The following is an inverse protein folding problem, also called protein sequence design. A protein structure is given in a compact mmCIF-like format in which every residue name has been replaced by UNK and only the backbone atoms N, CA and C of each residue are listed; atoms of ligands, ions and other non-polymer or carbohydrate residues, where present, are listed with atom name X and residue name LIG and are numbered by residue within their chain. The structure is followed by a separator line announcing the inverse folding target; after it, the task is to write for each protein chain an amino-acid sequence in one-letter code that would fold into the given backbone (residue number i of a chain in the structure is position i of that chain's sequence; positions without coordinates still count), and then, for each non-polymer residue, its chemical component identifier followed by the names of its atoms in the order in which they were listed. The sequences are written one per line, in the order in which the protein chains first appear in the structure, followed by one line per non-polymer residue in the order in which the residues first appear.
data_IF_402772343008
#
_entry.id   IF_402772343008
#
_cell.length_a   1.000
_cell.length_b   1.000
_cell.length_c   1.000
_cell.angle_alpha   90.00
_cell.angle_beta   90.00
_cell.angle_gamma   90.00
#
_symmetry.space_group_name_H-M   'P 1'
#
loop_
_entity.id
_entity.type
_entity.pdbx_description
1 polymer ?
#
# COMPACT_ATOMS: atom_id res chain seq x y z
N UNK A 1 15.03 -2.54 -5.29
CA UNK A 1 16.19 -1.70 -5.63
C UNK A 1 16.32 -0.93 -6.35
N UNK A 2 17.08 0.05 -5.55
CA UNK A 2 17.22 1.80 -6.37
C UNK A 2 18.29 1.90 -7.09
N UNK A 3 18.02 2.81 -7.77
CA UNK A 3 19.61 3.06 -8.92
C UNK A 3 20.36 3.64 -8.31
N UNK A 4 21.41 3.67 -8.51
CA UNK A 4 22.53 4.68 -7.92
C UNK A 4 23.05 5.59 -9.36
N UNK A 5 23.03 6.77 -9.57
CA UNK A 5 23.35 7.35 -10.34
C UNK A 5 24.73 7.84 -10.76
N UNK A 6 25.63 7.40 -9.54
CA UNK A 6 27.00 7.55 -9.92
C UNK A 6 27.31 6.01 -10.77
N UNK A 7 26.38 5.31 -11.04
CA UNK A 7 27.27 3.89 -11.75
C UNK A 7 26.80 4.28 -13.62
N UNK A 8 25.48 5.33 -13.11
CA UNK A 8 25.41 5.49 -14.61
C UNK A 8 25.97 6.74 -15.27
N UNK A 9 26.58 7.66 -14.12
CA UNK A 9 27.43 8.96 -14.65
C UNK A 9 28.53 7.96 -14.79
N UNK A 10 29.49 6.67 -14.45
CA UNK A 10 30.51 6.44 -15.23
C UNK A 10 30.29 5.66 -16.27
N UNK A 11 29.26 5.61 -17.03
CA UNK A 11 28.50 4.98 -18.53
C UNK A 11 29.40 6.20 -19.94
N UNK A 12 29.45 5.39 -20.72
CA UNK A 12 29.70 5.86 -21.96
C UNK A 12 28.61 6.32 -22.00
N UNK A 13 28.50 7.89 -23.03
CA UNK A 13 27.37 8.16 -23.59
C UNK A 13 26.36 7.53 -24.60
N UNK A 14 27.50 6.65 -25.40
CA UNK A 14 26.88 5.46 -26.57
C UNK A 14 25.70 4.37 -25.89
N UNK A 15 26.61 4.25 -24.42
CA UNK A 15 25.82 3.16 -23.60
C UNK A 15 24.73 3.78 -22.79
N UNK A 16 24.39 4.95 -22.95
CA UNK A 16 23.12 5.62 -21.51
C UNK A 16 22.50 5.81 -22.67
N UNK A 17 22.72 6.36 -23.89
CA UNK A 17 21.82 6.07 -25.48
C UNK A 17 20.30 4.90 -25.59
N UNK A 18 21.43 3.53 -24.86
CA UNK A 18 20.66 2.76 -24.86
C UNK A 18 19.61 2.66 -23.72
N UNK A 19 19.41 3.26 -22.91
CA UNK A 19 18.53 3.38 -21.55
C UNK A 19 17.11 4.40 -22.43
N UNK A 20 17.30 4.74 -23.52
CA UNK A 20 16.50 5.98 -23.41
C UNK A 20 15.72 5.25 -24.99
N UNK A 21 16.17 4.22 -25.80
CA UNK A 21 15.56 3.33 -26.78
C UNK A 21 14.23 2.89 -26.39
N UNK A 22 13.12 2.58 -27.52
CA UNK A 22 11.89 2.76 -27.20
C UNK A 22 11.53 1.27 -26.38
N UNK A 23 12.35 0.28 -26.96
CA UNK A 23 12.25 -1.22 -26.82
C UNK A 23 13.64 -1.36 -25.48
N UNK A 24 13.93 -0.24 -24.67
CA UNK A 24 14.93 -1.20 -23.64
C UNK A 24 14.61 -1.67 -22.36
N UNK A 25 15.46 -2.27 -21.91
CA UNK A 25 15.03 -3.96 -20.61
C UNK A 25 15.29 -2.78 -19.51
N UNK A 26 15.52 -1.77 -19.24
CA UNK A 26 15.90 -1.01 -17.95
C UNK A 26 14.79 -0.61 -17.38
N UNK A 27 14.99 -0.05 -15.90
CA UNK A 27 13.62 0.64 -15.56
C UNK A 27 13.63 1.60 -15.57
N UNK A 28 12.70 2.42 -15.09
CA UNK A 28 12.05 3.98 -15.74
C UNK A 28 12.84 5.06 -14.84
N UNK A 29 13.23 4.94 -13.88
CA UNK A 29 14.26 5.57 -13.09
C UNK A 29 15.52 5.62 -13.74
N UNK A 30 16.23 4.37 -13.96
CA UNK A 30 17.52 4.47 -14.61
C UNK A 30 17.06 5.36 -15.84
N UNK A 31 15.60 5.03 -16.76
CA UNK A 31 16.11 5.51 -18.05
C UNK A 31 15.42 7.41 -18.18
N UNK A 32 14.99 7.80 -16.76
CA UNK A 32 15.38 9.31 -16.47
C UNK A 32 16.45 9.63 -16.26
N UNK A 33 17.48 9.00 -15.05
CA UNK A 33 18.86 9.38 -14.98
C UNK A 33 19.92 9.65 -16.06
N UNK A 34 19.23 8.28 -16.96
CA UNK A 34 20.53 8.71 -18.38
C UNK A 34 19.67 9.45 -19.36
N UNK A 35 18.47 10.03 -19.29
CA UNK A 35 18.29 10.73 -20.13
C UNK A 35 18.23 12.76 -19.57
N UNK A 36 18.67 12.54 -18.37
CA UNK A 36 19.78 14.09 -17.26
C UNK A 36 20.86 13.96 -17.87
N UNK A 37 21.66 12.79 -17.54
CA UNK A 37 23.03 12.72 -17.92
C UNK A 37 23.43 13.02 -19.16
N UNK A 38 22.54 12.93 -20.13
CA UNK A 38 22.96 12.88 -21.62
C UNK A 38 22.60 14.40 -21.43
N UNK A 39 21.71 15.07 -21.37
CA UNK A 39 21.56 16.43 -21.48
C UNK A 39 21.97 17.04 -20.57
N UNK A 40 22.99 16.64 -19.42
CA UNK A 40 24.04 17.45 -18.62
C UNK A 40 25.32 17.39 -19.65
N UNK A 41 25.45 16.53 -20.13
CA UNK A 41 26.71 16.15 -20.72
C UNK A 41 26.66 16.56 -22.16
N UNK A 42 25.80 17.64 -22.27
CA UNK A 42 25.58 18.58 -23.42
C UNK A 42 25.03 18.12 -24.76
N UNK A 43 24.35 16.96 -24.77
CA UNK A 43 23.23 16.35 -25.60
C UNK A 43 22.30 17.02 -26.00
N UNK A 44 22.17 17.44 -27.02
CA UNK A 44 20.66 17.92 -27.78
C UNK A 44 19.92 17.28 -27.76
N UNK A 45 18.54 17.12 -27.82
CA UNK A 45 17.41 16.65 -28.14
C UNK A 45 16.51 17.33 -28.68
N UNK A 46 16.05 16.83 -30.00
CA UNK A 46 14.50 17.54 -30.55
C UNK A 46 13.45 17.54 -29.35
N UNK A 47 12.41 18.45 -29.66
CA UNK A 47 11.87 18.52 -29.37
C UNK A 47 10.61 17.31 -28.93
N UNK A 48 10.48 16.59 -30.63
CA UNK A 48 9.94 15.02 -30.91
C UNK A 48 10.73 13.95 -30.37
N UNK A 49 11.98 13.73 -29.57
CA UNK A 49 12.77 12.49 -29.21
C UNK A 49 12.39 13.45 -27.47
N UNK A 50 12.07 14.39 -27.04
CA UNK A 50 12.01 14.56 -25.46
C UNK A 50 10.99 14.23 -25.16
N UNK A 51 9.53 14.50 -25.77
CA UNK A 51 8.26 13.81 -25.75
C UNK A 51 8.07 12.40 -26.01
N UNK A 52 8.74 11.58 -27.03
CA UNK A 52 9.42 10.32 -27.35
C UNK A 52 9.53 9.82 -26.30
N UNK A 53 10.82 10.16 -25.35
CA UNK A 53 11.37 9.31 -24.27
C UNK A 53 10.83 10.03 -23.00
N UNK A 54 9.93 10.80 -23.26
CA UNK A 54 8.88 10.80 -21.56
C UNK A 54 7.96 9.89 -21.57
N UNK A 55 7.36 10.36 -22.74
CA UNK A 55 5.75 9.21 -22.95
C UNK A 55 6.29 7.83 -22.68
N UNK A 56 7.47 7.55 -22.89
CA UNK A 56 8.01 6.09 -22.95
C UNK A 56 8.42 5.95 -21.41
N UNK A 57 8.82 6.70 -21.14
CA UNK A 57 9.37 6.79 -19.25
C UNK A 57 8.28 6.75 -18.01
N UNK A 58 7.09 7.14 -19.04
CA UNK A 58 5.64 7.59 -17.90
C UNK A 58 5.34 6.57 -18.60
N UNK A 59 4.85 5.75 -19.62
CA UNK A 59 4.25 4.13 -19.88
C UNK A 59 5.21 3.12 -18.57
N UNK A 60 6.25 2.92 -19.13
CA UNK A 60 6.88 2.57 -18.20
C UNK A 60 6.66 2.60 -16.71
N UNK A 61 6.64 3.75 -16.52
CA UNK A 61 6.48 4.17 -14.87
C UNK A 61 5.05 3.57 -14.54
N UNK A 62 3.88 3.83 -15.30
CA UNK A 62 2.90 3.05 -15.20
C UNK A 62 2.67 1.85 -14.96
N UNK A 63 3.81 1.14 -15.98
CA UNK A 63 3.40 -0.40 -15.55
C UNK A 63 4.58 -0.63 -14.26
N UNK A 64 4.90 0.26 -14.01
CA UNK A 64 6.20 -0.29 -12.85
C UNK A 64 5.34 0.21 -11.51
N UNK A 65 3.91 1.21 -11.51
CA UNK A 65 3.61 1.61 -10.63
C UNK A 65 3.00 -0.20 -10.28
N UNK A 66 3.40 -0.95 -9.60
CA UNK A 66 3.40 -1.84 -8.60
C UNK A 66 2.16 -2.59 -9.48
N UNK A 67 1.67 -4.07 -9.99
CA UNK A 67 0.86 -4.41 -9.91
C UNK A 67 0.18 -5.08 -8.79
N UNK A 68 -0.50 -3.85 -8.39
CA UNK A 68 -1.25 -4.08 -6.74
C UNK A 68 -2.33 -4.93 -6.69
N UNK A 69 -2.71 -6.29 -7.09
CA UNK A 69 -3.40 -7.42 -6.94
C UNK A 69 -4.73 -6.69 -6.40
N UNK A 70 -5.90 -6.37 -7.39
CA UNK A 70 -7.11 -6.08 -6.98
C UNK A 70 -7.73 -5.97 -5.15
N UNK A 71 -7.70 -7.86 -5.04
CA UNK A 71 -7.49 -7.91 -3.35
C UNK A 71 -6.77 -7.19 -2.40
N UNK A 72 -5.94 -6.41 -2.69
CA UNK A 72 -5.09 -5.70 -1.45
C UNK A 72 -5.68 -4.62 -1.74
N UNK A 73 -6.93 -3.75 -2.59
CA UNK A 73 -7.80 -2.04 -3.22
C UNK A 73 -9.31 -3.08 -1.99
N UNK A 74 -9.19 -4.53 -2.20
CA UNK A 74 -10.80 -4.99 -1.41
C UNK A 74 -10.14 -4.92 -0.06
N UNK A 75 -9.10 -5.40 0.11
CA UNK A 75 -8.78 -5.99 1.35
C UNK A 75 -8.78 -4.49 2.17
N UNK A 76 -8.15 -3.57 1.76
CA UNK A 76 -7.97 -1.64 2.30
C UNK A 76 -9.25 -1.24 2.50
N UNK A 77 -10.25 -1.43 1.31
CA UNK A 77 -11.69 -0.95 1.81
C UNK A 77 -12.57 -1.52 2.72
N UNK A 78 -12.43 -2.80 3.36
CA UNK A 78 -12.74 -3.74 4.14
C UNK A 78 -11.88 -3.31 5.64
N UNK A 79 -11.10 -2.70 5.45
CA UNK A 79 -10.42 -2.15 6.85
C UNK A 79 -11.08 -0.66 6.92
N UNK A 80 -11.01 0.06 6.06
CA UNK A 80 -11.33 1.42 6.33
C UNK A 80 -12.78 1.47 6.45
N UNK A 81 -13.35 0.70 6.21
CA UNK A 81 -15.01 -0.06 6.77
C UNK A 81 -15.17 0.00 8.22
N UNK A 82 -14.12 -0.98 8.48
CA UNK A 82 -13.75 -1.04 9.83
C UNK A 82 -13.56 -0.43 10.84
N UNK A 83 -12.43 0.64 10.59
CA UNK A 83 -12.02 1.97 11.13
C UNK A 83 -13.20 2.98 11.59
N UNK A 84 -14.47 2.90 10.63
CA UNK A 84 -15.19 3.70 10.03
C UNK A 84 -16.14 3.39 11.16
N UNK A 85 -16.81 2.29 11.26
CA UNK A 85 -17.23 1.49 12.24
C UNK A 85 -16.77 1.67 14.19
N UNK A 86 -15.59 1.75 13.72
CA UNK A 86 -14.87 1.42 15.25
C UNK A 86 -15.07 3.15 15.89
N UNK A 87 -15.08 4.18 14.29
CA UNK A 87 -15.30 5.86 14.97
C UNK A 87 -16.57 5.83 15.21
N UNK A 88 -17.61 5.31 14.61
CA UNK A 88 -19.15 4.98 14.87
C UNK A 88 -19.44 4.41 16.06
N UNK A 89 -18.93 3.33 17.00
CA UNK A 89 -18.59 2.57 17.69
C UNK A 89 -18.25 3.45 19.17
N UNK A 90 -17.34 4.39 18.67
CA UNK A 90 -16.95 5.30 19.96
C UNK A 90 -17.74 6.37 20.25
N UNK A 91 -18.80 7.05 19.09
CA UNK A 91 -19.88 7.78 19.30
C UNK A 91 -20.92 7.12 20.20
N UNK A 92 -20.92 6.17 19.75
CA UNK A 92 -22.24 4.73 20.35
C UNK A 92 -21.97 4.72 22.19
N UNK A 93 -20.36 4.83 22.64
CA UNK A 93 -19.93 4.66 23.93
C UNK A 93 -19.12 5.64 24.53
N UNK A 94 -20.60 6.69 25.07
CA UNK A 94 -19.97 8.35 25.21
C UNK A 94 -19.17 8.11 26.78
N UNK A 95 -18.82 6.95 27.60
CA UNK A 95 -17.89 6.65 28.31
C UNK A 95 -16.52 6.78 28.14
N UNK A 96 -16.08 6.42 26.98
CA UNK A 96 -15.16 7.09 26.17
C UNK A 96 -14.53 8.77 26.25
N UNK A 97 -15.44 9.51 25.94
CA UNK A 97 -15.21 10.82 26.16
C UNK A 97 -14.90 11.64 27.83
N UNK A 98 -15.74 10.68 28.25
CA UNK A 98 -15.39 11.01 29.76
C UNK A 98 -13.95 10.71 30.34
N UNK A 99 -13.20 10.20 29.33
CA UNK A 99 -11.36 9.67 30.18
C UNK A 99 -10.77 9.85 28.81
N UNK A 100 -9.45 11.43 29.92
CA UNK A 100 -8.60 11.48 28.54
C UNK A 100 -7.54 10.46 27.87
N UNK A 101 -7.56 9.34 29.02
CA UNK A 101 -6.87 8.31 28.59
C UNK A 101 -7.52 7.43 27.22
N UNK A 102 -9.30 6.81 27.69
CA UNK A 102 -10.14 6.56 26.82
C UNK A 102 -9.56 7.23 25.31
N UNK A 103 -9.67 8.42 25.58
CA UNK A 103 -9.75 9.09 23.99
C UNK A 103 -8.32 8.82 23.38
N UNK A 104 -7.21 8.89 24.09
CA UNK A 104 -5.87 8.90 23.47
C UNK A 104 -5.44 7.40 22.95
N UNK A 105 -6.19 6.34 23.67
CA UNK A 105 -6.42 4.83 23.43
C UNK A 105 -7.44 5.02 21.71
N UNK A 106 -8.15 5.45 21.92
CA UNK A 106 -9.27 5.37 20.97
C UNK A 106 -8.56 5.70 19.76
N UNK A 107 -8.06 7.16 19.58
CA UNK A 107 -7.50 7.59 18.28
C UNK A 107 -6.02 6.91 17.86
N UNK A 108 -5.49 6.56 19.23
CA UNK A 108 -3.95 5.59 18.61
C UNK A 108 -4.65 4.16 17.82
N UNK A 109 -5.81 3.88 18.19
CA UNK A 109 -5.99 2.67 18.02
C UNK A 109 -6.86 3.07 16.42
N UNK A 110 -7.39 4.23 16.27
CA UNK A 110 -7.88 4.66 15.04
C UNK A 110 -6.69 4.78 14.05
N UNK A 111 -5.56 5.29 14.52
CA UNK A 111 -4.72 5.98 13.90
C UNK A 111 -4.07 4.48 13.14
N UNK A 112 -3.36 3.47 14.14
CA UNK A 112 -3.18 1.72 13.61
C UNK A 112 -3.87 1.57 12.49
N UNK A 113 -5.29 1.09 12.62
CA UNK A 113 -6.11 1.06 12.01
C UNK A 113 -6.16 1.14 10.73
N UNK A 114 -5.88 2.58 10.38
CA UNK A 114 -5.92 3.67 9.40
C UNK A 114 -4.65 3.02 8.23
N UNK A 115 -3.94 3.55 9.24
CA UNK A 115 -2.19 2.62 8.80
C UNK A 115 -2.31 1.90 8.40
N UNK A 116 -2.34 0.27 8.88
CA UNK A 116 -2.47 -0.67 8.33
C UNK A 116 -3.26 -0.77 6.72
N UNK A 117 -4.68 -0.10 6.79
CA UNK A 117 -5.55 0.14 5.66
C UNK A 117 -4.52 0.69 4.23
N UNK A 118 -3.93 1.99 5.50
CA UNK A 118 -2.72 2.59 3.42
C UNK A 118 -1.56 1.29 3.57
N UNK A 119 -0.90 0.82 4.68
CA UNK A 119 0.05 0.00 3.76
C UNK A 119 -0.47 -1.02 3.31
N UNK A 120 -1.86 -2.22 3.22
CA UNK A 120 -2.43 -2.91 2.79
C UNK A 120 -2.87 -2.41 1.48
N UNK A 121 -3.02 -0.81 1.13
CA UNK A 121 -3.95 -0.29 0.20
C UNK A 121 -2.29 -0.22 -0.75
N UNK A 122 -1.09 -0.02 -0.48
CA UNK A 122 0.17 -0.06 -0.91
C UNK A 122 0.72 -1.16 -1.53
N UNK A 123 -0.50 -2.54 -1.51
CA UNK A 123 0.32 -3.78 -1.66
C UNK A 123 1.52 -4.39 -1.04
N UNK A 124 1.63 -4.12 0.28
CA UNK A 124 3.00 -4.62 1.12
C UNK A 124 2.37 -5.87 1.40
N UNK A 125 3.02 -6.95 1.13
CA UNK A 125 2.58 -8.46 0.99
C UNK A 125 2.52 -8.89 2.84
N UNK A 126 3.49 -8.02 3.81
CA UNK A 126 4.02 -8.63 5.21
C UNK A 126 2.58 -8.12 6.32
N UNK A 127 2.00 -7.01 5.28
CA UNK A 127 1.01 -6.43 6.44
C UNK A 127 -0.24 -7.78 7.14
N UNK A 128 -0.14 -8.54 5.43
CA UNK A 128 -1.10 -9.76 6.07
C UNK A 128 -1.14 -10.86 7.59
N UNK A 129 0.44 -10.70 7.90
CA UNK A 129 0.95 -11.52 8.68
C UNK A 129 0.65 -10.84 10.48
N UNK A 130 1.21 -9.58 9.54
CA UNK A 130 0.98 -7.86 11.06
C UNK A 130 -0.95 -8.11 11.48
N UNK A 131 -1.30 -8.07 10.11
CA UNK A 131 -3.02 -8.14 10.68
C UNK A 131 -3.54 -9.42 11.37
N UNK A 132 -2.87 -10.91 11.40
CA UNK A 132 -2.90 -11.81 11.38
C UNK A 132 -2.97 -12.06 12.88
N UNK A 133 -1.19 -11.57 13.51
CA UNK A 133 -1.01 -11.58 15.22
C UNK A 133 -1.89 -10.65 15.39
N UNK A 134 -1.93 -9.36 15.11
CA UNK A 134 -3.19 -8.47 15.96
C UNK A 134 -4.69 -8.90 15.91
N UNK A 135 -5.10 -9.61 14.99
CA UNK A 135 -6.20 -10.54 15.06
C UNK A 135 -6.36 -11.72 16.13
N UNK A 136 -5.24 -12.18 16.26
CA UNK A 136 -4.95 -13.61 17.49
C UNK A 136 -4.73 -12.68 18.95
N UNK A 137 -4.28 -11.56 18.75
CA UNK A 137 -4.37 -10.61 20.35
C UNK A 137 -6.02 -10.18 20.45
N UNK A 138 -7.00 -9.49 19.13
CA UNK A 138 -8.22 -9.20 19.27
C UNK A 138 -9.18 -10.04 19.91
N UNK A 139 -8.87 -11.79 19.32
CA UNK A 139 -9.82 -12.72 19.86
C UNK A 139 -9.40 -12.82 21.30
N UNK A 140 -8.13 -12.93 22.24
CA UNK A 140 -8.11 -13.04 23.34
C UNK A 140 -8.83 -12.14 24.00
N UNK A 141 -9.25 -10.67 23.65
CA UNK A 141 -10.40 -9.99 23.97
C UNK A 141 -11.53 -10.31 23.99
N UNK A 142 -12.08 -11.64 23.36
CA UNK A 142 -13.38 -11.81 23.62
C UNK A 142 -14.24 -11.98 24.26
N UNK A 143 -13.59 -12.48 25.70
CA UNK A 143 -14.65 -12.51 27.20
C UNK A 143 -14.86 -10.83 27.28
N UNK A 144 -14.47 -9.59 27.37
CA UNK A 144 -14.98 -8.87 27.47
C UNK A 144 -15.64 -8.45 26.43
N UNK A 145 -15.66 -8.69 25.20
CA UNK A 145 -16.91 -8.67 24.12
C UNK A 145 -18.09 -8.92 24.32
N UNK A 146 -17.81 -9.95 25.52
CA UNK A 146 -19.03 -11.18 25.72
C UNK A 146 -19.55 -10.13 26.89
N UNK A 147 -19.05 -9.48 27.96
CA UNK A 147 -19.59 -8.45 28.92
C UNK A 147 -20.14 -7.60 28.48
N UNK A 148 -19.61 -6.95 27.21
CA UNK A 148 -19.83 -5.05 26.06
C UNK A 148 -21.51 -5.96 25.58
N UNK A 149 -21.45 -7.04 24.86
CA UNK A 149 -22.31 -7.24 24.40
C UNK A 149 -23.88 -7.37 25.34
N UNK A 150 -23.78 -7.66 26.33
CA UNK A 150 -24.55 -8.05 27.61
C UNK A 150 -25.13 -6.38 28.36
N UNK A 151 -24.04 -5.95 28.23
CA UNK A 151 -24.41 -4.61 28.91
C UNK A 151 -24.79 -3.16 27.44
N UNK A 152 -24.54 -3.25 26.77
CA UNK A 152 -24.60 -2.36 25.60
C UNK A 152 -24.23 -3.35 23.87
N UNK A 153 -25.96 -3.95 23.68
CA UNK A 153 -25.77 -4.72 22.61
C UNK A 153 -25.99 -4.15 21.27
N UNK A 154 -25.95 -2.71 21.25
CA UNK A 154 -25.39 -2.55 19.57
C UNK A 154 -23.99 -2.08 19.76
N UNK A 155 -23.26 -2.12 20.65
CA UNK A 155 -21.81 -1.80 20.64
C UNK A 155 -21.29 -2.90 20.20
N UNK A 156 -21.69 -4.31 20.81
CA UNK A 156 -21.35 -5.83 20.41
C UNK A 156 -21.48 -5.72 19.08
N UNK A 157 -23.12 -5.66 18.81
CA UNK A 157 -23.17 -5.85 17.35
C UNK A 157 -22.22 -4.92 16.17
N UNK A 158 -21.91 -3.50 16.25
CA UNK A 158 -21.02 -3.28 15.82
C UNK A 158 -19.60 -3.64 15.63
N UNK A 159 -19.15 -4.42 17.15
CA UNK A 159 -17.70 -5.26 17.34
C UNK A 159 -17.82 -6.36 16.69
N UNK A 160 -19.11 -6.91 16.51
CA UNK A 160 -18.92 -8.47 15.50
C UNK A 160 -19.04 -8.39 13.91
N UNK A 161 -19.39 -7.06 13.40
CA UNK A 161 -19.61 -6.88 11.75
C UNK A 161 -18.35 -6.06 11.85
N UNK A 162 -17.07 -5.70 12.74
CA UNK A 162 -16.08 -5.01 12.70
C UNK A 162 -15.03 -6.03 12.67
N UNK A 163 -14.91 -7.27 13.27
CA UNK A 163 -14.46 -8.31 13.62
C UNK A 163 -14.69 -9.32 12.16
N UNK A 164 -15.91 -9.41 11.70
CA UNK A 164 -15.99 -10.14 10.03
C UNK A 164 -15.37 -9.55 9.30
N UNK A 165 -15.44 -8.44 8.75
CA UNK A 165 -14.90 -7.12 8.21
C UNK A 165 -13.19 -7.33 8.09
N UNK A 166 -12.72 -7.62 9.11
CA UNK A 166 -10.84 -7.83 9.40
C UNK A 166 -10.60 -9.29 9.28
N UNK A 167 -11.68 -10.24 9.65
CA UNK A 167 -10.94 -11.27 9.16
C UNK A 167 -11.12 -11.63 7.52
N UNK A 168 -12.35 -11.15 6.88
CA UNK A 168 -12.20 -11.20 5.58
C UNK A 168 -11.31 -10.43 4.86
N UNK A 169 -10.68 -9.09 5.10
CA UNK A 169 -9.84 -8.33 4.67
C UNK A 169 -8.27 -9.73 4.71
N UNK A 170 -8.14 -10.48 5.67
CA UNK A 170 -7.01 -11.18 5.68
C UNK A 170 -7.28 -12.15 4.90
N UNK A 171 -8.68 -12.71 5.09
CA UNK A 171 -8.76 -13.90 3.64
C UNK A 171 -8.48 -13.20 2.52
N UNK A 172 -8.73 -12.17 2.12
CA UNK A 172 -8.37 -11.67 0.77
C UNK A 172 -7.07 -11.55 0.43
N UNK A 173 -5.75 -10.84 1.43
CA UNK A 173 -5.13 -10.81 1.42
C UNK A 173 -4.05 -12.12 1.20
N UNK A 174 -4.29 -13.55 1.92
CA UNK A 174 -3.39 -14.98 1.83
C UNK A 174 -4.32 -15.65 0.20
N UNK A 175 -5.37 -14.90 -0.29
CA UNK A 175 -5.29 -15.08 -1.30
C UNK A 175 -4.41 -14.70 -2.52
N UNK A 176 -4.13 -13.69 -1.79
CA UNK A 176 -2.77 -13.52 -3.33
C UNK A 176 -1.79 -14.19 -3.01
N UNK A 177 -1.77 -14.76 -4.74
CA UNK A 177 -0.25 -15.89 -5.66
C UNK A 177 0.79 -14.65 -4.48
N UNK A 178 1.68 -15.82 -4.03
CA UNK A 178 3.03 -15.55 -3.75
C UNK A 178 3.93 -15.64 -4.70
N UNK A 179 4.44 -14.07 -5.61
CA UNK A 179 4.91 -14.55 -6.75
C UNK A 179 4.03 -13.37 -8.15
N UNK A 180 2.53 -12.74 -7.20
CA UNK A 180 2.04 -11.73 -8.32
C UNK A 180 2.82 -10.47 -8.95
N UNK A 181 4.36 -10.19 -8.31
CA UNK A 181 5.03 -9.04 -8.39
C UNK A 181 5.75 -10.09 -9.72
N UNK A 182 5.62 -10.70 -10.42
CA UNK A 182 6.04 -11.67 -11.56
C UNK A 182 5.52 -11.95 -12.43
N UNK A 183 4.68 -11.70 -12.95
CA UNK A 183 3.74 -11.47 -14.06
C UNK A 183 5.14 -10.68 -15.00
N UNK A 184 5.98 -11.55 -15.30
CA UNK A 184 7.22 -10.80 -16.74
C UNK A 184 6.25 -10.95 -17.89
N UNK A 185 5.89 -9.79 -18.35
CA UNK A 185 5.69 -9.56 -19.76
C UNK A 185 6.12 -10.51 -20.61
N UNK A 186 5.46 -11.33 -21.54
CA UNK A 186 6.14 -12.97 -22.24
C UNK A 186 7.02 -12.31 -23.31
N UNK A 187 7.98 -12.24 -23.94
CA UNK A 187 9.32 -11.73 -24.65
C UNK A 187 8.68 -11.72 -25.95
#
# INVERSE_FOLDING_TARGET
MSVKKSVLESKSDKELEEYIKKENRFVPEANILAFEILKSRGREFSEIETQRISSMISEKSKVKEIIIHPNHKKAANLIYTSAALGVINAFLSPEIFNNNFAIVVAVFTLGIITGIGYLVSKGNDWIKYVLLVLMIFGVIGIPFIILNILNNPIVGVVNIFQTILQIYAIILLFRIPSGARLQRVPA
#
